data_IF_495055974849
#
_entry.id   IF_495055974849
#
_cell.length_a   1.000
_cell.length_b   1.000
_cell.length_c   1.000
_cell.angle_alpha   90.00
_cell.angle_beta   90.00
_cell.angle_gamma   90.00
#
_symmetry.space_group_name_H-M   'P 1'
#
loop_
_entity.id
_entity.type
_entity.pdbx_description
1 polymer ?
#
# COMPACT_ATOMS: atom_id res chain seq x y z
N UNK A 1 -6.25 8.87 15.35
CA UNK A 1 -6.23 7.76 15.83
C UNK A 1 -7.06 7.09 14.76
N UNK A 2 -7.03 6.13 13.59
CA UNK A 2 -7.40 5.60 12.72
C UNK A 2 -7.06 4.35 13.07
N UNK A 3 -8.23 3.04 13.37
CA UNK A 3 -7.56 1.90 13.66
C UNK A 3 -7.96 1.46 11.86
N UNK A 4 -6.23 0.43 11.48
CA UNK A 4 -6.14 -0.03 10.70
C UNK A 4 -7.20 -1.28 10.58
N UNK A 5 -8.21 -1.65 10.63
CA UNK A 5 -8.89 -2.78 10.60
C UNK A 5 -8.09 -3.35 9.82
N UNK A 6 -7.53 -4.45 9.67
CA UNK A 6 -6.85 -5.77 9.20
C UNK A 6 -7.89 -6.82 8.27
N UNK A 7 -8.29 -5.99 7.43
CA UNK A 7 -9.64 -6.97 6.66
C UNK A 7 -9.01 -8.13 5.95
N UNK A 8 -8.90 -9.24 6.79
CA UNK A 8 -8.46 -10.56 6.61
C UNK A 8 -9.87 -10.77 5.62
N UNK A 9 -10.19 -10.08 4.26
CA UNK A 9 -10.51 -11.04 3.34
C UNK A 9 -10.07 -12.32 2.54
N UNK A 10 -10.54 -13.39 3.12
CA UNK A 10 -9.87 -14.62 2.61
C UNK A 10 -11.04 -15.81 3.11
N UNK A 11 -12.14 -15.45 1.85
CA UNK A 11 -12.86 -16.93 2.20
C UNK A 11 -12.09 -17.98 1.87
N UNK A 12 -12.06 -18.72 2.66
CA UNK A 12 -11.20 -20.15 2.69
C UNK A 12 -11.96 -21.20 2.92
N UNK A 13 -12.71 -22.60 1.78
CA UNK A 13 -13.13 -23.77 2.38
C UNK A 13 -11.52 -24.15 2.11
N UNK A 14 -10.65 -24.52 2.78
CA UNK A 14 -9.78 -25.63 2.63
C UNK A 14 -8.80 -25.75 4.16
N UNK A 15 -9.44 -26.83 4.67
CA UNK A 15 -8.57 -27.61 5.39
C UNK A 15 -7.28 -27.41 5.68
N UNK A 16 -7.20 -27.48 7.07
CA UNK A 16 -5.78 -27.30 7.67
C UNK A 16 -4.18 -27.51 6.95
N UNK A 17 -3.45 -26.50 7.12
CA UNK A 17 -2.19 -26.05 7.00
C UNK A 17 -1.94 -24.86 8.00
N UNK A 18 -0.44 -25.00 8.19
CA UNK A 18 -0.31 -23.90 9.26
C UNK A 18 -0.20 -22.47 8.60
N UNK A 19 -1.02 -21.55 8.64
CA UNK A 19 -0.49 -20.00 8.30
C UNK A 19 0.94 -19.43 8.54
N UNK A 20 1.87 -20.35 7.53
CA UNK A 20 3.03 -19.65 7.13
C UNK A 20 3.07 -17.92 6.64
N UNK A 21 3.41 -17.09 7.49
CA UNK A 21 3.63 -16.21 6.52
C UNK A 21 4.39 -15.85 4.90
N UNK A 22 3.65 -16.11 3.91
CA UNK A 22 4.07 -15.96 2.45
C UNK A 22 4.60 -15.10 2.48
N UNK A 23 5.48 -14.46 2.20
CA UNK A 23 5.86 -13.03 1.71
C UNK A 23 5.16 -12.58 0.89
N UNK A 24 4.84 -11.41 1.26
CA UNK A 24 3.83 -10.35 -0.16
C UNK A 24 4.60 -10.31 -1.08
N UNK A 25 3.82 -10.73 -2.25
CA UNK A 25 4.04 -11.00 -3.56
C UNK A 25 4.92 -10.20 -4.22
N UNK A 26 5.11 -8.61 -3.63
CA UNK A 26 5.78 -7.78 -3.85
C UNK A 26 6.58 -6.89 -2.80
N UNK A 27 7.82 -6.73 -2.94
CA UNK A 27 8.72 -6.11 -1.63
C UNK A 27 8.58 -4.80 -1.87
N UNK A 28 8.06 -4.44 -0.85
CA UNK A 28 7.74 -3.12 -0.49
C UNK A 28 9.07 -2.27 -0.76
N UNK A 29 10.53 -2.09 -0.51
CA UNK A 29 11.28 -1.27 -1.51
C UNK A 29 11.07 -1.36 -2.68
N UNK A 30 10.65 -2.00 -3.34
CA UNK A 30 10.40 -1.63 -4.80
C UNK A 30 9.31 -0.63 -4.67
N UNK A 31 8.23 -0.77 -3.85
CA UNK A 31 6.91 -0.37 -4.24
C UNK A 31 7.10 1.67 -3.76
N UNK A 32 8.20 1.68 -2.49
CA UNK A 32 8.73 3.25 -2.13
C UNK A 32 9.63 3.29 -3.52
N UNK A 33 10.32 2.65 -4.21
CA UNK A 33 11.33 3.51 -4.86
C UNK A 33 9.83 3.47 -6.43
N UNK A 34 9.05 3.55 -6.63
CA UNK A 34 8.29 3.65 -7.67
C UNK A 34 7.48 4.86 -7.00
N UNK A 35 7.17 5.22 -5.87
CA UNK A 35 6.09 6.01 -5.42
C UNK A 35 7.23 7.28 -5.15
N UNK A 36 8.46 7.25 -5.12
CA UNK A 36 9.34 8.15 -4.95
C UNK A 36 9.64 8.96 -6.10
N UNK A 37 9.69 7.76 -7.23
CA UNK A 37 10.11 8.95 -8.50
C UNK A 37 8.46 9.55 -9.15
N UNK A 38 8.03 8.86 -8.71
CA UNK A 38 5.95 9.88 -8.65
C UNK A 38 6.16 10.66 -8.17
N UNK A 39 6.64 11.33 -7.20
CA UNK A 39 6.68 12.18 -6.75
C UNK A 39 5.96 13.67 -6.93
N UNK A 40 6.32 13.97 -8.28
CA UNK A 40 6.09 14.95 -9.60
C UNK A 40 4.65 14.72 -9.91
N UNK A 41 4.29 13.62 -10.15
CA UNK A 41 2.93 12.65 -11.21
C UNK A 41 2.50 13.03 -10.19
N UNK A 42 1.09 13.91 -9.55
CA UNK A 42 0.16 14.27 -8.66
C UNK A 42 -1.36 12.65 -8.88
N UNK A 43 -1.87 13.04 -10.29
CA UNK A 43 -2.70 11.49 -10.96
C UNK A 43 -2.03 10.20 -11.33
N UNK A 44 -0.47 9.74 -10.85
CA UNK A 44 0.25 9.10 -10.74
C UNK A 44 0.24 8.60 -9.06
N UNK A 45 0.59 9.09 -8.43
CA UNK A 45 0.14 8.59 -6.95
C UNK A 45 -0.99 8.45 -6.49
N UNK A 46 -1.97 9.32 -6.95
CA UNK A 46 -3.48 8.71 -6.58
C UNK A 46 -4.00 7.54 -7.27
N UNK A 47 -3.57 7.29 -8.61
CA UNK A 47 -3.68 6.08 -9.21
C UNK A 47 -3.11 4.93 -8.47
N UNK A 48 -1.96 5.12 -7.87
CA UNK A 48 -0.78 3.88 -7.34
C UNK A 48 -1.65 4.01 -5.93
N UNK A 49 -2.36 4.86 -4.72
CA UNK A 49 -2.92 4.79 -3.50
C UNK A 49 -4.13 3.76 -3.81
N UNK A 50 -4.58 3.49 -4.60
CA UNK A 50 -5.73 2.77 -5.01
C UNK A 50 -5.61 1.23 -5.82
N UNK A 51 -4.24 0.97 -5.77
CA UNK A 51 -3.74 -0.22 -6.60
C UNK A 51 -3.96 -1.33 -5.37
N UNK A 52 -3.31 -1.10 -4.26
CA UNK A 52 -3.45 -2.22 -3.18
C UNK A 52 -3.32 -1.38 -2.01
N UNK A 53 -3.57 -1.90 -0.70
CA UNK A 53 -3.43 -1.53 0.93
C UNK A 53 -1.63 -0.98 0.98
N UNK A 54 -0.72 -1.97 0.56
CA UNK A 54 0.86 -1.62 0.72
C UNK A 54 1.00 -0.41 -0.29
N UNK A 55 0.08 -0.11 -1.00
CA UNK A 55 1.33 1.39 -1.83
C UNK A 55 0.25 2.28 -1.10
N UNK A 56 -0.81 2.33 -0.33
CA UNK A 56 -1.52 3.81 0.07
C UNK A 56 -1.09 4.60 1.19
N UNK A 57 -0.23 4.07 2.02
CA UNK A 57 0.47 4.60 3.04
C UNK A 57 1.73 5.37 2.50
N UNK A 58 2.64 5.29 1.71
CA UNK A 58 3.94 5.47 1.31
C UNK A 58 3.18 6.66 -0.06
N UNK A 59 2.58 6.52 -1.12
CA UNK A 59 1.48 7.53 -1.61
C UNK A 59 0.76 8.49 -1.05
N UNK A 60 -0.19 7.78 -0.08
CA UNK A 60 -0.54 9.51 0.58
C UNK A 60 0.37 10.03 1.25
N UNK A 61 1.27 9.70 1.91
CA UNK A 61 2.67 10.67 2.34
C UNK A 61 3.25 11.48 1.31
N UNK A 62 3.31 11.39 0.09
CA UNK A 62 4.00 12.02 -0.36
C UNK A 62 2.93 12.95 -1.29
N UNK A 63 1.68 13.11 -1.55
CA UNK A 63 0.83 13.33 -1.85
C UNK A 63 -0.05 14.57 -0.44
N UNK A 64 0.39 13.94 0.71
CA UNK A 64 0.11 15.03 1.37
C UNK A 64 0.94 16.45 1.98
N UNK A 65 2.42 15.60 2.05
CA UNK A 65 3.72 16.55 2.09
C UNK A 65 4.00 17.44 0.91
N UNK A 66 3.40 17.56 -0.16
CA UNK A 66 3.30 18.65 -1.37
C UNK A 66 1.72 19.41 -0.96
N UNK A 67 0.79 19.04 -0.16
CA UNK A 67 0.14 19.85 0.12
C UNK A 67 0.21 20.67 1.11
N UNK A 68 0.91 20.44 2.02
CA UNK A 68 1.21 21.51 3.63
C UNK A 68 2.41 22.12 2.97
N UNK A 69 3.25 22.08 1.55
CA UNK A 69 3.90 23.46 1.11
C UNK A 69 3.19 24.61 0.87
N UNK A 70 2.07 24.62 1.01
CA UNK A 70 1.20 25.71 0.68
C UNK A 70 0.48 26.50 1.57
#
# INVERSE_FOLDING_TARGET
MTCVLAGKGVLAPTSASIPLPLPDPFPQELIDKIIDELQQDRPGLKACSLVSHAWRPRAMYHFVSSFFLL
#
